data_IF_567467276905
#
_entry.id   IF_567467276905
#
_cell.length_a   1.000
_cell.length_b   1.000
_cell.length_c   1.000
_cell.angle_alpha   90.00
_cell.angle_beta   90.00
_cell.angle_gamma   90.00
#
_symmetry.space_group_name_H-M   'P 1'
#
loop_
_entity.id
_entity.type
_entity.pdbx_description
1 polymer ?
#
# COMPACT_ATOMS: atom_id res chain seq x y z
N UNK A 1 -6.56 -34.16 14.29
CA UNK A 1 -5.00 -32.98 13.43
C UNK A 1 -4.68 -32.34 14.48
N UNK A 2 -3.83 -31.16 13.49
CA UNK A 2 -3.49 -29.92 14.67
C UNK A 2 -4.53 -29.12 14.22
N UNK A 3 -4.96 -28.34 15.45
CA UNK A 3 -5.81 -27.57 15.50
C UNK A 3 -5.39 -25.63 14.62
N UNK A 4 -5.34 -25.94 13.10
CA UNK A 4 -4.68 -24.58 12.67
C UNK A 4 -6.29 -23.60 12.19
N UNK A 5 -5.73 -22.59 11.69
CA UNK A 5 -6.73 -21.72 10.96
C UNK A 5 -5.95 -21.23 9.68
N UNK A 6 -6.26 -20.77 8.85
CA UNK A 6 -5.76 -19.73 7.62
C UNK A 6 -6.64 -18.64 7.23
N UNK A 7 -5.72 -17.10 6.64
CA UNK A 7 -6.20 -16.50 7.07
C UNK A 7 -5.43 -15.75 5.34
N UNK A 8 -6.28 -15.62 4.41
CA UNK A 8 -5.56 -14.82 3.36
C UNK A 8 -6.50 -13.69 3.02
N UNK A 9 -4.89 -12.33 2.55
CA UNK A 9 -5.76 -10.90 3.10
C UNK A 9 -4.94 -10.97 1.85
N UNK A 10 -5.63 -8.98 1.40
CA UNK A 10 -5.25 -8.40 0.54
C UNK A 10 -4.17 -7.33 0.21
N UNK A 11 -3.97 -6.17 -0.46
CA UNK A 11 -2.64 -5.67 -0.15
C UNK A 11 -2.72 -4.44 0.75
N UNK A 12 -1.83 -4.90 2.30
CA UNK A 12 -2.18 -4.08 3.01
C UNK A 12 -0.98 -2.76 3.10
N UNK A 13 -1.35 -1.84 4.16
CA UNK A 13 -0.51 -0.42 4.14
C UNK A 13 -1.16 -0.08 5.60
N UNK A 14 0.23 0.82 5.55
CA UNK A 14 0.12 1.70 6.66
C UNK A 14 0.99 2.39 7.49
N UNK A 15 1.21 2.76 8.76
CA UNK A 15 2.53 2.61 9.52
C UNK A 15 3.64 1.67 9.85
N UNK A 16 4.76 1.48 9.50
CA UNK A 16 5.97 0.77 9.84
C UNK A 16 6.24 0.14 8.62
N UNK A 17 4.96 0.19 7.46
CA UNK A 17 5.24 -0.76 6.06
C UNK A 17 6.75 -0.37 5.99
N UNK A 18 7.63 -1.26 5.07
CA UNK A 18 8.97 -1.08 4.63
C UNK A 18 9.11 -0.36 3.66
N UNK A 19 10.16 0.15 3.36
CA UNK A 19 9.80 1.89 2.11
C UNK A 19 10.16 0.83 0.13
N UNK A 20 10.07 -0.23 0.46
CA UNK A 20 10.42 -1.04 -1.15
C UNK A 20 8.47 -1.45 -1.67
N UNK A 21 7.56 -0.68 -0.80
CA UNK A 21 5.85 -1.27 -1.43
C UNK A 21 5.38 0.36 -2.07
N UNK A 22 5.03 -0.08 -2.92
CA UNK A 22 4.36 1.19 -3.72
C UNK A 22 3.98 2.62 -2.91
N UNK A 23 3.01 2.48 -1.36
CA UNK A 23 2.33 3.25 -1.07
C UNK A 23 3.89 4.60 -0.57
N UNK A 24 4.92 3.43 0.40
CA UNK A 24 5.78 4.21 1.23
C UNK A 24 6.90 5.00 0.35
N UNK A 25 7.33 3.65 -0.64
CA UNK A 25 7.88 4.69 -1.82
C UNK A 25 7.38 6.02 -2.40
N UNK A 26 6.20 6.04 -3.06
CA UNK A 26 5.27 7.41 -3.42
C UNK A 26 5.38 8.05 -2.06
N UNK A 27 4.98 8.12 -1.00
CA UNK A 27 5.45 9.09 -0.32
C UNK A 27 6.33 9.83 0.00
N UNK A 28 7.90 8.72 0.36
CA UNK A 28 9.02 9.25 0.67
C UNK A 28 9.91 9.65 -0.49
N UNK A 29 9.69 9.13 -1.91
CA UNK A 29 9.91 10.06 -3.19
C UNK A 29 9.42 11.39 -3.16
N UNK A 30 8.25 11.52 -2.39
CA UNK A 30 7.10 12.64 -2.98
C UNK A 30 8.29 14.27 -2.26
N UNK A 31 8.15 13.91 -1.11
CA UNK A 31 8.88 14.37 0.33
C UNK A 31 10.52 14.54 -0.43
N UNK A 32 11.00 13.92 -1.15
CA UNK A 32 12.39 13.94 -1.11
C UNK A 32 12.85 14.61 -2.48
N UNK A 33 11.53 15.14 -2.92
CA UNK A 33 10.99 15.52 -4.46
C UNK A 33 11.70 14.80 -5.15
N UNK A 34 11.83 13.11 -5.73
CA UNK A 34 12.38 12.49 -6.44
C UNK A 34 11.22 12.18 -7.46
N UNK A 35 11.48 11.27 -8.66
CA UNK A 35 10.39 10.83 -9.76
C UNK A 35 9.88 9.78 -8.59
N UNK A 36 8.57 9.80 -9.29
CA UNK A 36 7.13 8.79 -8.91
C UNK A 36 7.16 7.09 -9.40
N UNK A 37 7.53 6.54 -9.28
CA UNK A 37 7.78 5.61 -10.51
C UNK A 37 6.22 4.65 -10.58
N UNK A 38 5.80 4.81 -11.90
CA UNK A 38 4.46 3.99 -11.93
C UNK A 38 4.75 3.05 -13.00
N UNK A 39 4.74 1.34 -12.67
CA UNK A 39 4.86 0.76 -13.62
C UNK A 39 4.17 0.81 -14.54
N UNK A 40 4.51 0.78 -15.94
CA UNK A 40 3.48 0.23 -17.64
C UNK A 40 2.48 1.82 -17.68
N UNK A 41 1.30 1.86 -17.40
CA UNK A 41 0.02 2.53 -17.62
C UNK A 41 -0.24 2.78 -16.15
N UNK A 42 0.14 2.31 -15.38
CA UNK A 42 -0.01 1.62 -13.56
C UNK A 42 -1.75 1.73 -14.08
N UNK A 43 -2.04 0.64 -14.99
CA UNK A 43 -3.72 0.30 -14.96
C UNK A 43 -3.84 -0.92 -13.81
N UNK A 44 -2.81 -1.59 -13.51
CA UNK A 44 -2.63 -2.26 -12.11
C UNK A 44 -4.08 -2.25 -10.93
N UNK A 45 -4.44 -3.00 -10.84
CA UNK A 45 -5.54 -3.05 -9.83
C UNK A 45 -5.07 -3.65 -8.18
N UNK A 46 -5.32 -3.59 -7.35
CA UNK A 46 -4.66 -3.90 -6.28
C UNK A 46 -5.84 -3.57 -5.02
N UNK A 47 -6.45 -4.50 -4.02
CA UNK A 47 -7.41 -4.31 -3.30
C UNK A 47 -7.06 -3.72 -2.25
N UNK A 48 -7.07 -2.88 -1.34
CA UNK A 48 -6.24 -2.17 -0.09
C UNK A 48 -7.33 -2.52 1.15
N UNK A 49 -6.25 -2.71 2.02
CA UNK A 49 -6.38 -2.79 2.70
C UNK A 49 -5.38 -2.37 4.56
N UNK A 50 -6.14 -1.29 5.38
CA UNK A 50 -5.42 -0.95 6.32
C UNK A 50 -4.95 -1.97 6.94
N UNK A 51 -3.41 -1.85 7.88
CA UNK A 51 -3.15 -2.53 8.30
C UNK A 51 -3.67 -3.18 9.78
N UNK A 52 -4.29 -2.12 10.21
CA UNK A 52 -4.43 -2.20 11.92
C UNK A 52 -5.93 -2.61 11.56
N UNK A 53 -7.05 -2.90 10.81
CA UNK A 53 -7.77 -3.40 10.51
C UNK A 53 -7.65 -4.98 10.16
N UNK A 54 -6.38 -5.21 9.55
CA UNK A 54 -6.12 -6.29 9.21
C UNK A 54 -5.57 -7.19 10.77
N UNK A 55 -5.34 -6.82 11.27
CA UNK A 55 -4.66 -6.89 12.77
C UNK A 55 -5.83 -7.70 13.06
N UNK A 56 -6.85 -6.10 13.38
CA UNK A 56 -8.39 -6.88 14.24
C UNK A 56 -8.79 -8.08 13.47
N UNK A 57 -8.97 -8.21 12.06
CA UNK A 57 -9.01 -9.60 11.68
C UNK A 57 -8.92 -10.61 11.61
N UNK A 58 -7.53 -10.56 11.94
CA UNK A 58 -6.58 -12.17 12.58
C UNK A 58 -7.28 -11.86 13.98
N UNK A 59 -7.04 -11.31 15.00
CA UNK A 59 -6.94 -11.38 16.31
C UNK A 59 -8.96 -11.97 16.05
N UNK A 60 -9.69 -11.91 15.57
CA UNK A 60 -10.88 -11.87 15.29
C UNK A 60 -11.14 -13.73 14.49
N UNK A 61 -10.56 -13.73 14.21
CA UNK A 61 -10.47 -15.38 13.59
C UNK A 61 -9.61 -16.09 14.80
N UNK A 62 -8.61 -15.19 15.47
CA UNK A 62 -8.05 -16.28 16.37
C UNK A 62 -9.12 -16.56 17.46
N UNK A 63 -9.86 -15.34 18.07
CA UNK A 63 -11.13 -15.37 19.07
C UNK A 63 -12.18 -16.11 18.74
N UNK A 64 -12.39 -16.54 17.34
CA UNK A 64 -14.05 -16.85 17.14
C UNK A 64 -13.98 -17.72 15.64
N UNK A 65 -12.78 -17.75 15.07
CA UNK A 65 -12.78 -18.82 14.05
C UNK A 65 -12.89 -20.29 14.36
N UNK A 66 -13.45 -21.49 13.04
CA UNK A 66 -13.73 -22.37 13.57
C UNK A 66 -12.25 -23.15 13.07
N UNK A 67 -11.61 -24.29 13.55
CA UNK A 67 -10.59 -24.65 13.42
C UNK A 67 -10.55 -25.46 12.21
N UNK A 68 -9.66 -25.42 10.98
CA UNK A 68 -9.74 -26.00 10.14
C UNK A 68 -10.47 -25.07 9.03
N UNK A 69 -10.71 -24.00 9.49
CA UNK A 69 -11.36 -23.36 8.48
C UNK A 69 -10.43 -22.11 8.03
N UNK A 70 -10.82 -21.43 6.66
CA UNK A 70 -9.74 -20.31 6.09
C UNK A 70 -11.24 -19.03 5.84
N UNK A 71 -10.55 -18.37 6.15
CA UNK A 71 -11.17 -16.93 6.02
C UNK A 71 -10.39 -15.73 5.52
N UNK A 72 -11.13 -15.15 4.28
CA UNK A 72 -10.41 -14.11 3.64
C UNK A 72 -10.60 -12.75 4.26
N UNK A 73 -9.56 -11.69 4.42
CA UNK A 73 -9.69 -10.43 4.97
C UNK A 73 -9.28 -9.44 4.36
N UNK A 74 -10.28 -8.56 4.06
CA UNK A 74 -10.20 -7.09 2.80
C UNK A 74 -11.30 -6.39 3.31
N UNK A 75 -10.96 -5.24 2.69
CA UNK A 75 -12.09 -4.09 1.83
C UNK A 75 -13.15 -3.72 1.10
N UNK A 76 -12.66 -4.58 0.38
CA UNK A 76 -13.19 -4.61 -0.90
C UNK A 76 -13.00 -3.12 -1.59
N UNK A 77 -11.84 -2.45 -1.57
CA UNK A 77 -11.55 -1.03 -1.66
C UNK A 77 -10.17 -1.41 -3.12
N UNK A 78 -10.55 -1.58 -4.35
CA UNK A 78 -10.17 -1.45 -5.51
C UNK A 78 -9.58 -0.33 -5.96
N UNK A 79 -8.36 -0.12 -6.16
CA UNK A 79 -7.84 1.04 -7.11
C UNK A 79 -6.45 0.94 -8.00
N UNK A 80 -6.17 1.26 -9.14
CA UNK A 80 -5.17 1.03 -9.42
C UNK A 80 -3.83 1.46 -9.16
N UNK A 81 -3.14 1.16 -9.15
CA UNK A 81 -1.82 1.86 -9.02
C UNK A 81 -1.74 3.31 -9.10
N UNK A 82 -2.12 4.08 -10.18
CA UNK A 82 -2.23 5.33 -10.35
C UNK A 82 -2.98 6.10 -9.58
N UNK A 83 -3.99 5.80 -9.61
CA UNK A 83 -5.47 5.68 -8.56
C UNK A 83 -4.74 6.61 -6.96
N UNK A 84 -3.52 5.25 -6.57
CA UNK A 84 -2.73 5.10 -5.56
C UNK A 84 -2.10 6.53 -5.39
N UNK A 85 -1.09 6.54 -6.71
CA UNK A 85 -0.08 7.73 -6.79
C UNK A 85 -0.58 8.97 -6.36
N UNK A 86 -1.87 9.27 -7.56
CA UNK A 86 -2.39 10.65 -7.33
C UNK A 86 -3.00 10.57 -6.04
N UNK A 87 -3.86 10.00 -5.40
CA UNK A 87 -4.34 9.92 -4.09
C UNK A 87 -3.31 10.21 -2.68
N UNK A 88 -1.80 9.99 -2.98
CA UNK A 88 -0.97 10.25 -1.87
C UNK A 88 -0.63 11.59 -2.35
N UNK A 89 -0.42 12.13 -3.74
CA UNK A 89 0.12 13.11 -4.27
C UNK A 89 -0.68 14.30 -3.48
N UNK A 90 -2.12 14.21 -4.07
CA UNK A 90 -3.01 15.24 -3.50
C UNK A 90 -2.85 15.45 -1.96
N UNK A 91 -3.15 14.31 -1.17
CA UNK A 91 -2.90 14.43 0.39
C UNK A 91 -2.02 14.98 0.96
N UNK A 92 -0.65 14.70 0.20
CA UNK A 92 0.55 15.27 0.66
C UNK A 92 0.43 16.72 -0.02
N UNK A 93 -0.46 17.37 -0.83
CA UNK A 93 -0.32 18.67 -1.48
C UNK A 93 -0.78 19.43 -0.17
N UNK A 94 -2.20 18.69 0.42
CA UNK A 94 -2.85 19.16 1.52
C UNK A 94 -2.17 19.02 2.79
N UNK A 95 -1.49 18.44 3.19
CA UNK A 95 -0.72 18.21 4.45
C UNK A 95 0.62 18.66 4.40
N UNK A 96 1.32 18.78 3.55
CA UNK A 96 2.52 19.22 3.50
C UNK A 96 2.93 19.80 1.96
N UNK A 97 2.70 20.94 1.79
CA UNK A 97 2.44 21.12 0.12
C UNK A 97 3.89 21.48 -0.16
N UNK A 98 4.53 21.40 -1.41
CA UNK A 98 5.50 21.74 -2.11
C UNK A 98 5.85 23.40 -1.89
N UNK A 99 7.02 23.87 -2.02
CA UNK A 99 7.07 25.28 -2.42
C UNK A 99 7.11 25.70 -4.10
N UNK A 100 7.07 24.74 -4.57
CA UNK A 100 6.17 25.02 -6.28
C UNK A 100 5.44 23.74 -6.54
N UNK A 101 4.25 23.74 -7.43
CA UNK A 101 3.95 23.02 -8.13
C UNK A 101 3.00 21.82 -7.49
N UNK A 102 2.50 20.53 -7.76
CA UNK A 102 1.88 19.50 -7.35
C UNK A 102 2.92 18.25 -7.10
N UNK A 103 2.59 17.68 -6.28
CA UNK A 103 3.34 16.42 -6.22
C UNK A 103 3.24 15.46 -7.02
N UNK A 104 2.26 15.54 -8.15
CA UNK A 104 1.56 14.88 -9.26
C UNK A 104 2.59 14.91 -10.73
N UNK A 105 2.65 16.61 -10.05
CA UNK A 105 4.06 16.67 -11.60
C UNK A 105 5.13 15.69 -11.00
N UNK A 106 6.01 15.16 -10.25
CA UNK A 106 6.86 14.01 -10.15
C UNK A 106 6.52 12.86 -10.56
N UNK A 107 5.02 12.33 -11.13
CA UNK A 107 4.63 10.90 -11.96
C UNK A 107 5.45 10.52 -12.83
N UNK A 108 6.32 9.20 -12.78
CA UNK A 108 6.80 8.81 -14.05
C UNK A 108 6.32 7.51 -14.38
N UNK A 109 6.18 7.19 -15.79
CA UNK A 109 6.15 5.88 -16.21
C UNK A 109 7.13 5.18 -15.88
N UNK A 110 7.79 3.92 -15.65
CA UNK A 110 8.80 3.00 -15.89
C UNK A 110 8.45 1.59 -16.41
N UNK A 111 9.08 0.86 -16.77
CA UNK A 111 9.06 -0.25 -17.57
C UNK A 111 8.20 -1.04 -17.14
N UNK A 112 7.22 -1.88 -17.45
CA UNK A 112 6.43 -2.54 -16.41
C UNK A 112 7.01 -3.92 -15.92
N UNK A 113 6.51 -4.79 -15.20
CA UNK A 113 7.32 -5.85 -14.69
C UNK A 113 6.97 -7.24 -15.33
N UNK A 114 7.85 -7.99 -16.04
CA UNK A 114 7.58 -8.79 -16.31
C UNK A 114 6.82 -9.96 -15.59
N UNK A 115 5.18 -10.31 -16.62
CA UNK A 115 4.45 -11.38 -15.61
C UNK A 115 3.41 -10.69 -14.65
N UNK A 116 3.24 -9.22 -14.47
CA UNK A 116 2.81 -8.77 -13.57
C UNK A 116 0.88 -8.42 -13.67
N UNK A 117 0.66 -9.40 -12.08
CA UNK A 117 -0.74 -9.46 -11.90
C UNK A 117 -1.42 -8.44 -12.32
N UNK A 118 -2.72 -8.34 -13.12
CA UNK A 118 -3.48 -7.09 -13.68
C UNK A 118 -4.44 -7.00 -12.34
N UNK A 119 -5.34 -7.48 -11.64
CA UNK A 119 -5.90 -7.43 -10.56
C UNK A 119 -5.97 -8.50 -9.50
N UNK A 120 -5.89 -7.92 -8.28
CA UNK A 120 -6.54 -8.43 -7.59
C UNK A 120 -7.93 -7.87 -6.32
N UNK A 121 -8.54 -8.29 -6.14
CA UNK A 121 -10.09 -8.66 -5.67
C UNK A 121 -10.11 -9.93 -4.80
N UNK A 122 -10.35 -9.19 -2.95
CA UNK A 122 -11.25 -10.36 -2.47
C UNK A 122 -12.37 -10.33 -2.09
N UNK A 123 -12.99 -10.97 -1.57
CA UNK A 123 -13.94 -11.35 -0.96
C UNK A 123 -14.27 -11.93 0.68
N UNK A 124 -14.75 -11.14 1.23
CA UNK A 124 -14.13 -10.66 2.54
C UNK A 124 -15.86 -11.59 3.18
N UNK A 125 -17.06 -12.04 2.39
CA UNK A 125 -17.87 -12.18 3.24
C UNK A 125 -18.31 -13.02 3.84
N UNK A 126 -17.28 -14.11 4.24
CA UNK A 126 -17.61 -15.04 4.94
C UNK A 126 -16.79 -14.61 6.88
N UNK A 127 -15.80 -13.56 6.60
CA UNK A 127 -15.77 -12.81 7.68
C UNK A 127 -16.80 -11.99 8.00
N UNK A 128 -17.49 -11.36 7.26
CA UNK A 128 -18.59 -10.52 7.59
C UNK A 128 -19.82 -11.23 8.03
N UNK A 129 -20.25 -12.26 7.69
CA UNK A 129 -21.45 -12.87 7.66
C UNK A 129 -21.33 -14.25 9.33
N UNK A 130 -19.88 -14.84 8.92
CA UNK A 130 -19.22 -15.72 10.33
C UNK A 130 -19.02 -15.08 11.49
N UNK A 131 -18.03 -14.24 11.22
CA UNK A 131 -17.69 -13.29 12.50
C UNK A 131 -18.18 -12.11 12.56
N UNK A 132 -18.90 -11.58 12.08
CA UNK A 132 -19.41 -10.22 11.68
C UNK A 132 -18.28 -8.98 11.75
N UNK A 133 -17.14 -9.60 10.70
CA UNK A 133 -16.23 -8.46 11.01
C UNK A 133 -16.08 -7.82 9.97
N UNK A 134 -15.46 -6.73 10.03
CA UNK A 134 -15.52 -5.38 9.09
C UNK A 134 -14.63 -4.47 9.44
N UNK A 135 -13.87 -3.82 8.28
CA UNK A 135 -12.98 -2.85 8.30
C UNK A 135 -13.40 -1.61 9.05
N UNK A 136 -12.54 -0.70 9.51
CA UNK A 136 -13.31 0.43 10.43
C UNK A 136 -13.01 1.71 9.26
N UNK A 137 -11.71 1.41 8.92
CA UNK A 137 -11.05 2.90 8.07
C UNK A 137 -11.84 2.41 6.49
N UNK A 138 -12.23 3.44 5.84
CA UNK A 138 -11.82 3.90 4.58
C UNK A 138 -10.79 3.49 3.84
N UNK A 139 -10.28 4.02 2.60
CA UNK A 139 -9.31 4.25 2.20
C UNK A 139 -8.37 5.50 2.11
N UNK A 140 -9.60 7.20 1.96
CA UNK A 140 -8.95 7.98 2.35
C UNK A 140 -8.33 7.84 3.80
N UNK A 141 -9.65 7.56 4.73
CA UNK A 141 -9.00 7.88 6.40
C UNK A 141 -7.68 7.18 6.73
N UNK A 142 -7.13 6.13 6.39
CA UNK A 142 -6.38 5.18 6.39
C UNK A 142 -5.41 5.71 5.46
N UNK A 143 -4.95 6.18 4.49
CA UNK A 143 -4.31 6.35 3.24
C UNK A 143 -3.73 8.20 4.58
N UNK A 144 -4.40 8.82 5.03
CA UNK A 144 -4.48 10.11 6.06
C UNK A 144 -3.43 9.53 6.68
N UNK A 145 -3.95 8.75 7.41
CA UNK A 145 -2.97 8.22 8.97
C UNK A 145 -1.84 7.64 8.62
N UNK A 146 -1.64 7.08 7.74
CA UNK A 146 -0.22 6.42 7.02
C UNK A 146 0.50 7.93 6.95
N UNK A 147 0.00 8.67 5.71
CA UNK A 147 0.95 9.94 5.37
C UNK A 147 1.37 10.62 6.76
N UNK A 148 0.40 10.83 7.56
CA UNK A 148 0.65 11.76 8.79
C UNK A 148 1.52 10.84 9.60
N UNK A 149 1.36 9.64 9.90
CA UNK A 149 2.82 8.54 10.18
C UNK A 149 3.55 8.85 9.85
N UNK A 150 4.05 9.14 8.72
CA UNK A 150 5.22 9.26 7.98
C UNK A 150 6.18 10.29 8.00
N UNK A 151 5.25 11.53 8.04
CA UNK A 151 5.54 12.87 8.12
C UNK A 151 6.15 12.80 9.76
N UNK A 152 6.14 11.97 10.69
CA UNK A 152 6.44 12.11 11.88
C UNK A 152 7.52 11.32 11.98
N UNK A 153 7.93 10.49 11.42
CA UNK A 153 8.43 9.37 11.62
C UNK A 153 9.52 9.22 9.94
N UNK A 154 9.74 10.49 9.78
CA UNK A 154 10.72 10.53 8.81
C UNK A 154 12.37 9.14 9.37
N UNK A 155 12.84 9.85 10.65
CA UNK A 155 13.83 9.24 11.37
C UNK A 155 13.81 8.16 10.92
N UNK A 156 12.75 7.17 11.14
CA UNK A 156 12.68 5.79 11.59
C UNK A 156 12.28 5.24 10.13
N UNK A 157 12.14 5.79 8.71
CA UNK A 157 11.50 5.51 8.21
C UNK A 157 13.11 5.70 7.16
N UNK A 158 13.71 6.70 7.25
CA UNK A 158 15.32 6.73 7.09
C UNK A 158 15.73 5.51 7.71
N UNK A 159 15.84 5.48 8.73
CA UNK A 159 16.57 4.21 9.70
C UNK A 159 16.79 2.66 8.73
N UNK A 160 14.99 2.43 8.49
CA UNK A 160 14.84 0.99 7.98
C UNK A 160 15.03 1.17 5.81
N UNK A 161 15.19 2.46 5.59
CA UNK A 161 14.94 2.49 4.14
C UNK A 161 16.62 2.18 3.90
N UNK A 162 16.89 0.76 3.18
CA UNK A 162 17.72 0.60 2.73
C UNK A 162 18.48 1.18 1.32
N UNK A 163 18.49 2.45 1.17
CA UNK A 163 18.18 3.50 0.00
C UNK A 163 18.84 2.69 -1.11
N UNK A 164 19.72 2.34 -1.48
CA UNK A 164 20.71 1.23 -1.96
C UNK A 164 19.77 0.18 -3.02
N UNK A 165 18.90 -0.37 -2.48
CA UNK A 165 17.58 -1.08 -3.45
C UNK A 165 16.50 -0.31 -3.83
N UNK A 166 16.54 0.32 -3.52
CA UNK A 166 15.74 1.71 -4.13
C UNK A 166 16.15 2.02 -5.98
N UNK A 167 17.47 2.74 -5.30
CA UNK A 167 18.19 3.57 -6.50
C UNK A 167 18.80 2.01 -7.45
N UNK A 168 18.80 0.68 -6.91
CA UNK A 168 18.99 -0.23 -7.79
C UNK A 168 18.07 -0.52 -8.96
N UNK A 169 16.75 -0.30 -8.10
CA UNK A 169 15.86 -0.84 -9.06
C UNK A 169 15.35 0.43 -9.48
N UNK A 170 15.00 1.92 -9.04
CA UNK A 170 14.38 2.75 -9.87
C UNK A 170 15.16 4.23 -10.02
N UNK A 171 16.65 4.09 -9.35
CA UNK A 171 17.96 4.86 -10.17
C UNK A 171 17.42 5.30 -11.17
N UNK A 172 17.89 6.71 -12.25
CA UNK A 172 17.94 7.57 -13.17
C UNK A 172 18.48 6.31 -14.06
N UNK A 173 20.03 5.58 -13.54
CA UNK A 173 20.68 5.20 -14.73
C UNK A 173 20.15 3.36 -15.09
N UNK A 174 19.17 3.21 -14.06
CA UNK A 174 17.98 1.64 -13.87
C UNK A 174 16.88 2.03 -14.80
N UNK A 175 16.38 3.05 -14.91
CA UNK A 175 15.29 3.82 -15.55
C UNK A 175 15.72 3.90 -17.08
N UNK A 176 17.34 4.74 -17.19
CA UNK A 176 17.49 4.73 -18.47
C UNK A 176 17.86 3.31 -19.24
N UNK A 177 18.20 2.27 -18.28
CA UNK A 177 18.07 1.28 -19.48
C UNK A 177 17.60 0.49 -19.89
N UNK A 178 16.33 0.56 -19.62
CA UNK A 178 15.01 0.05 -20.09
C UNK A 178 13.76 0.43 -21.26
N UNK A 179 14.98 1.71 -21.81
CA UNK A 179 14.39 1.80 -23.02
C UNK A 179 15.10 1.27 -24.50
#
# INVERSE_FOLDING_TARGET
GLPTLTTNCSNNFGPYQFPEKLIPILILNALDERPLPVYGDGANVRDWLFVADHCRGIATVLDHGVVGETYNIGARCEKSNLEIAHSVCSMLDDLAPRSRGHYSDLITFVADRPGHDRRYAIDPGKMESSLNWRPLETFESALRKTIVWYLKNIPWANEVSDRDWTDLHYGAESMASAH
#
